data_IF_795309613752
#
_entry.id   IF_795309613752
#
_cell.length_a   1.000
_cell.length_b   1.000
_cell.length_c   1.000
_cell.angle_alpha   90.00
_cell.angle_beta   90.00
_cell.angle_gamma   90.00
#
_symmetry.space_group_name_H-M   'P 1'
#
loop_
_entity.id
_entity.type
_entity.pdbx_description
1 polymer ?
#
# COMPACT_ATOMS: atom_id res chain seq x y z
N UNK A 1 2.80 7.72 -0.07
CA UNK A 1 3.49 7.69 1.58
C UNK A 1 2.78 7.93 2.80
N UNK A 2 3.01 6.47 3.63
CA UNK A 2 2.13 6.34 4.33
C UNK A 2 2.65 7.55 5.82
N UNK A 3 1.89 7.97 7.16
CA UNK A 3 2.04 8.52 8.16
C UNK A 3 1.17 8.12 9.20
N UNK A 4 1.85 8.92 10.14
CA UNK A 4 0.92 8.98 11.20
C UNK A 4 -0.90 9.31 11.79
N UNK A 5 -1.02 9.78 10.57
CA UNK A 5 -2.50 11.12 10.51
C UNK A 5 -1.70 12.13 10.78
N UNK A 6 -0.47 12.65 11.04
CA UNK A 6 -0.06 13.91 11.47
C UNK A 6 1.30 14.53 10.40
N UNK A 7 1.16 15.49 10.34
CA UNK A 7 2.21 16.34 8.96
C UNK A 7 3.74 16.13 9.50
N UNK A 8 4.79 15.67 8.64
CA UNK A 8 5.84 15.46 8.67
C UNK A 8 6.04 13.52 9.72
N UNK A 9 5.38 13.23 9.76
CA UNK A 9 5.71 11.69 10.30
C UNK A 9 5.51 11.05 9.24
N UNK A 10 6.05 11.06 8.25
CA UNK A 10 6.78 9.65 7.05
C UNK A 10 7.58 9.13 7.73
N UNK A 11 7.78 7.91 7.25
CA UNK A 11 9.00 7.55 7.24
C UNK A 11 9.41 6.56 6.44
N UNK A 12 9.46 4.97 6.13
CA UNK A 12 9.42 4.12 5.70
C UNK A 12 7.99 3.31 4.77
N UNK A 13 7.01 3.30 5.24
CA UNK A 13 5.76 2.66 5.01
C UNK A 13 5.61 3.73 3.67
N UNK A 14 4.60 2.94 2.58
CA UNK A 14 4.30 3.45 1.75
C UNK A 14 2.80 2.46 1.11
N UNK A 15 2.54 2.83 0.21
CA UNK A 15 1.08 2.09 0.06
C UNK A 15 1.23 2.77 -1.77
N UNK A 16 0.27 1.43 -2.50
CA UNK A 16 0.17 1.54 -3.89
C UNK A 16 -1.51 1.45 -4.02
N UNK A 17 -2.23 2.28 -4.60
CA UNK A 17 -3.35 2.70 -4.96
C UNK A 17 -3.86 1.33 -5.59
N UNK A 18 -5.05 0.93 -5.55
CA UNK A 18 -5.51 -0.06 -6.18
C UNK A 18 -6.42 0.54 -7.36
N UNK A 19 -7.39 1.59 -7.20
CA UNK A 19 -8.46 2.34 -7.78
C UNK A 19 -7.99 3.97 -7.21
N UNK A 20 -8.53 4.73 -7.70
CA UNK A 20 -8.58 6.32 -7.81
C UNK A 20 -8.85 6.96 -6.45
N UNK A 21 -8.04 7.73 -5.54
CA UNK A 21 -8.25 7.84 -3.52
C UNK A 21 -8.60 9.25 -3.91
N UNK A 22 -9.27 10.13 -4.11
CA UNK A 22 -9.02 11.45 -3.80
C UNK A 22 -9.30 11.87 -2.88
N UNK A 23 -10.01 10.93 -1.95
CA UNK A 23 -10.17 11.14 -0.46
C UNK A 23 -8.54 11.02 0.33
N UNK A 24 -7.41 11.04 -0.36
CA UNK A 24 -6.33 11.05 0.49
C UNK A 24 -5.50 12.51 -0.12
N UNK A 25 -5.92 12.84 -0.78
CA UNK A 25 -5.44 14.33 -1.73
C UNK A 25 -4.97 15.24 -0.48
N UNK A 26 -3.86 15.68 -0.20
CA UNK A 26 -3.01 16.51 0.70
C UNK A 26 -3.20 16.29 2.23
N UNK A 27 -3.40 14.91 2.31
CA UNK A 27 -3.25 13.63 3.51
C UNK A 27 -1.99 13.01 3.31
N UNK A 28 -2.02 12.88 2.39
CA UNK A 28 -0.18 11.48 2.15
C UNK A 28 -0.15 12.37 0.78
N UNK A 29 1.45 12.44 0.67
CA UNK A 29 2.07 12.69 -0.46
C UNK A 29 2.14 11.19 -1.65
N UNK A 30 1.77 11.41 -2.51
CA UNK A 30 2.11 10.36 -3.68
C UNK A 30 3.63 11.24 -4.59
N UNK A 31 4.24 10.23 -5.08
CA UNK A 31 5.50 10.28 -4.91
C UNK A 31 6.18 9.65 -6.08
N UNK A 32 5.42 8.67 -6.82
CA UNK A 32 5.89 8.03 -8.02
C UNK A 32 4.40 7.12 -8.22
N UNK A 33 4.73 6.98 -9.34
CA UNK A 33 3.46 6.09 -10.44
C UNK A 33 4.06 4.29 -10.60
N UNK A 34 2.83 3.57 -10.55
CA UNK A 34 3.04 2.56 -11.53
C UNK A 34 3.61 2.47 -12.76
N UNK A 35 4.69 1.72 -13.60
CA UNK A 35 4.86 2.15 -14.95
C UNK A 35 4.86 0.29 -15.61
N UNK A 36 4.74 -0.80 -14.85
CA UNK A 36 5.29 -1.77 -15.05
C UNK A 36 4.29 -2.79 -13.93
N UNK A 37 4.19 -4.22 -14.38
CA UNK A 37 3.71 -4.79 -13.24
C UNK A 37 2.38 -5.02 -12.46
N UNK A 38 1.22 -4.27 -13.61
CA UNK A 38 -0.17 -4.19 -13.14
C UNK A 38 -0.68 -5.39 -12.87
N UNK A 39 -0.66 -6.44 -13.13
CA UNK A 39 -1.28 -7.93 -13.33
C UNK A 39 -0.49 -8.52 -11.76
N UNK A 40 0.92 -8.08 -11.77
CA UNK A 40 0.95 -8.55 -9.71
C UNK A 40 0.32 -7.47 -8.90
N UNK A 41 0.13 -6.05 -9.45
CA UNK A 41 -0.86 -5.57 -8.45
C UNK A 41 -2.36 -5.94 -8.22
N UNK A 42 -2.81 -6.16 -9.30
CA UNK A 42 -4.11 -7.08 -9.35
C UNK A 42 -4.74 -8.21 -9.02
N UNK A 43 -3.23 -9.13 -8.36
CA UNK A 43 -3.26 -10.05 -7.75
C UNK A 43 -2.68 -10.06 -6.43
N UNK A 44 -2.13 -8.98 -6.12
CA UNK A 44 -1.82 -8.85 -5.12
C UNK A 44 -3.33 -7.94 -4.03
N UNK A 45 -4.04 -7.62 -5.16
CA UNK A 45 -5.72 -6.88 -4.40
C UNK A 45 -6.63 -8.28 -4.17
N UNK A 46 -6.50 -8.95 -5.09
CA UNK A 46 -7.35 -10.27 -5.15
C UNK A 46 -7.53 -11.26 -4.00
N UNK A 47 -5.89 -11.18 -3.18
CA UNK A 47 -5.95 -11.92 -2.15
C UNK A 47 -7.12 -11.40 -0.41
N UNK A 48 -7.65 -10.31 -0.85
CA UNK A 48 -8.29 -10.01 0.38
C UNK A 48 -7.36 -9.63 1.75
N UNK A 49 -8.08 -9.76 2.53
CA UNK A 49 -8.21 -9.08 3.86
C UNK A 49 -8.62 -10.00 4.92
N UNK A 50 -7.91 -10.33 6.63
CA UNK A 50 -8.43 -11.28 7.31
C UNK A 50 -9.46 -10.23 8.14
N UNK A 51 -10.84 -10.67 7.67
CA UNK A 51 -11.92 -10.34 8.04
C UNK A 51 -12.17 -10.52 9.47
N UNK A 52 -13.00 -10.37 10.66
CA UNK A 52 -13.53 -10.16 11.94
C UNK A 52 -12.33 -9.25 13.00
N UNK A 53 -12.67 -9.61 14.27
CA UNK A 53 -11.74 -8.58 15.29
C UNK A 53 -10.59 -9.30 15.71
N UNK A 54 -9.58 -8.04 16.15
CA UNK A 54 -8.54 -8.54 17.08
C UNK A 54 -7.55 -7.72 16.08
N UNK A 55 -6.19 -8.44 16.46
CA UNK A 55 -4.87 -7.93 16.39
C UNK A 55 -4.64 -7.49 14.68
N UNK A 56 -5.10 -8.76 14.11
CA UNK A 56 -4.90 -9.09 12.92
C UNK A 56 -5.39 -8.92 11.67
N UNK A 57 -6.77 -8.17 12.16
CA UNK A 57 -7.88 -7.36 11.04
C UNK A 57 -7.42 -6.54 10.11
N UNK A 58 -7.52 -6.50 8.93
CA UNK A 58 -6.93 -6.06 7.77
C UNK A 58 -5.75 -6.54 7.30
N UNK A 59 -5.15 -7.49 7.57
CA UNK A 59 -4.04 -8.02 6.92
C UNK A 59 -3.93 -8.46 5.87
N UNK A 60 -3.27 -8.58 4.89
CA UNK A 60 -3.76 -10.00 3.69
C UNK A 60 -3.83 -10.81 4.06
N UNK A 61 -4.77 -12.39 3.20
CA UNK A 61 -4.33 -13.50 3.59
C UNK A 61 -3.30 -14.24 3.00
N UNK A 62 -2.68 -13.79 2.39
CA UNK A 62 -1.15 -14.08 2.19
C UNK A 62 -0.23 -13.35 2.24
N UNK A 63 0.66 -13.91 2.70
CA UNK A 63 2.46 -13.01 2.86
C UNK A 63 2.75 -12.74 1.60
N UNK A 64 3.05 -11.56 1.35
CA UNK A 64 3.81 -10.47 0.59
C UNK A 64 4.86 -9.75 0.85
N UNK A 65 5.70 -10.63 0.37
CA UNK A 65 7.43 -9.72 0.86
C UNK A 65 8.30 -9.59 -0.09
N UNK A 66 8.52 -8.33 -0.16
CA UNK A 66 9.58 -7.62 -1.29
C UNK A 66 10.85 -8.27 -1.48
N UNK A 67 11.49 -8.81 -1.70
CA UNK A 67 12.50 -10.03 -1.74
C UNK A 67 13.95 -8.81 -2.53
N UNK A 68 13.73 -8.29 -3.33
CA UNK A 68 14.73 -7.52 -3.25
C UNK A 68 13.99 -6.13 -4.33
N UNK A 69 15.05 -4.89 -4.15
CA UNK A 69 14.78 -3.82 -4.98
C UNK A 69 15.95 -2.84 -4.96
N UNK A 70 15.76 -2.13 -6.15
CA UNK A 70 16.64 -1.09 -6.65
C UNK A 70 16.62 -0.18 -7.84
N UNK A 71 17.79 0.48 -8.19
CA UNK A 71 17.57 1.56 -9.26
C UNK A 71 17.82 1.04 -10.57
N UNK A 72 17.05 1.34 -11.60
CA UNK A 72 17.46 1.47 -12.86
C UNK A 72 18.58 2.07 -13.67
#
# INVERSE_FOLDING_TARGET
>A
MDNFGWPNTNSSRFFVTFTDTPWMDNFHVAFGELIEGFDVLDKMESYGVLEGYGAQQGRTTKLVVTENCGEL
#
